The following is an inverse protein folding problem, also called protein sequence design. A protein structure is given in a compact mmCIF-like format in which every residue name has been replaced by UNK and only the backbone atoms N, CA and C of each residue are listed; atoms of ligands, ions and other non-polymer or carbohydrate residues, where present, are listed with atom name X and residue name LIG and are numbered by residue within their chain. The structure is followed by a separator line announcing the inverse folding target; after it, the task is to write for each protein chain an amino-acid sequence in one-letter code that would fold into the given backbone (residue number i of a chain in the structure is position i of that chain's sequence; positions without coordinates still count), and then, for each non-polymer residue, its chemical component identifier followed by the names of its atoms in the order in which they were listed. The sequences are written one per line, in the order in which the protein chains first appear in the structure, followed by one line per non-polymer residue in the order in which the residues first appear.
data_IF_292063955774
#
_entry.id   IF_292063955774
#
_cell.length_a   1.000
_cell.length_b   1.000
_cell.length_c   1.000
_cell.angle_alpha   90.00
_cell.angle_beta   90.00
_cell.angle_gamma   90.00
#
_symmetry.space_group_name_H-M   'P 1'
#
loop_
_entity.id
_entity.type
_entity.pdbx_description
1 polymer ?
#
# COMPACT_ATOMS: atom_id res chain seq x y z
N UNK A 1 -35.59 -5.34 -17.48
CA UNK A 1 -34.69 -6.02 -16.77
C UNK A 1 -33.53 -6.52 -18.09
N UNK A 2 -33.04 -5.48 -18.86
CA UNK A 2 -32.67 -5.62 -19.99
C UNK A 2 -31.10 -4.48 -19.80
N UNK A 3 -30.59 -3.26 -19.11
CA UNK A 3 -29.67 -3.05 -18.69
C UNK A 3 -28.65 -3.12 -17.95
N UNK A 4 -28.55 -4.20 -17.06
CA UNK A 4 -27.53 -4.73 -15.87
C UNK A 4 -26.07 -5.50 -16.88
N UNK A 5 -27.08 -6.39 -17.78
CA UNK A 5 -25.64 -6.90 -18.52
C UNK A 5 -24.81 -6.57 -19.69
N UNK A 6 -25.25 -5.07 -20.37
CA UNK A 6 -24.57 -4.05 -20.65
C UNK A 6 -23.57 -3.36 -19.88
N UNK A 7 -23.92 -3.25 -18.60
CA UNK A 7 -23.20 -2.06 -18.18
C UNK A 7 -22.15 -3.19 -17.68
N UNK A 8 -22.06 -4.66 -17.53
CA UNK A 8 -21.17 -4.95 -16.66
C UNK A 8 -19.98 -5.59 -17.73
N UNK A 9 -20.73 -5.87 -19.41
CA UNK A 9 -19.84 -5.94 -20.21
C UNK A 9 -19.22 -4.38 -20.94
N UNK A 10 -19.81 -3.32 -20.56
CA UNK A 10 -19.23 -1.99 -20.58
C UNK A 10 -18.27 -1.66 -20.02
N UNK A 11 -18.07 -2.18 -18.51
CA UNK A 11 -17.00 -2.17 -17.41
C UNK A 11 -15.76 -3.13 -17.32
N UNK A 12 -16.58 -3.96 -18.01
CA UNK A 12 -14.98 -5.43 -17.96
C UNK A 12 -14.72 -5.19 -19.69
N UNK A 13 -15.27 -4.38 -20.39
CA UNK A 13 -14.48 -3.72 -21.92
C UNK A 13 -13.53 -2.02 -21.27
N UNK A 14 -14.35 -1.83 -20.42
CA UNK A 14 -13.32 -0.22 -19.84
C UNK A 14 -11.87 -0.46 -19.02
N UNK A 15 -12.26 -2.31 -18.67
CA UNK A 15 -11.06 -2.17 -17.19
C UNK A 15 -9.83 -3.09 -18.73
N UNK A 16 -10.97 -3.94 -19.61
CA UNK A 16 -9.97 -4.11 -20.73
C UNK A 16 -9.26 -3.42 -21.13
N UNK A 17 -10.17 -1.93 -22.18
CA UNK A 17 -9.42 -0.84 -22.45
C UNK A 17 -8.46 0.14 -21.77
N UNK A 18 -8.29 0.26 -20.43
CA UNK A 18 -7.70 0.61 -19.55
C UNK A 18 -6.34 -0.37 -19.39
N UNK A 19 -6.00 -1.69 -19.39
CA UNK A 19 -4.88 -3.03 -19.35
C UNK A 19 -4.63 -3.44 -20.58
N UNK A 20 -5.40 -2.99 -21.87
CA UNK A 20 -4.82 -2.93 -23.25
C UNK A 20 -4.48 -2.12 -23.73
N UNK A 21 -4.75 -1.07 -23.36
CA UNK A 21 -4.32 0.43 -23.84
C UNK A 21 -2.32 0.09 -24.08
N UNK A 22 -1.85 0.10 -25.02
CA UNK A 22 -0.69 0.22 -25.28
C UNK A 22 -0.67 1.49 -24.57
N UNK A 23 0.24 1.74 -23.62
CA UNK A 23 0.69 3.12 -23.62
C UNK A 23 1.42 3.19 -24.79
N UNK A 24 0.83 4.41 -25.60
CA UNK A 24 0.37 5.07 -26.42
C UNK A 24 1.04 5.92 -26.28
N UNK A 25 2.42 6.51 -25.31
CA UNK A 25 3.69 7.02 -25.22
C UNK A 25 3.86 6.53 -26.25
N UNK A 26 3.43 6.46 -27.78
CA UNK A 26 4.03 7.16 -28.96
C UNK A 26 5.42 6.83 -28.75
N UNK A 27 6.04 5.82 -29.97
CA UNK A 27 7.57 5.48 -30.05
C UNK A 27 8.16 6.38 -30.98
N UNK A 28 7.68 7.53 -30.76
CA UNK A 28 8.70 8.52 -31.15
C UNK A 28 9.94 8.06 -30.24
N UNK A 29 11.43 8.38 -31.08
CA UNK A 29 12.65 8.64 -30.45
C UNK A 29 12.30 9.94 -30.14
N UNK A 30 11.76 10.53 -28.91
CA UNK A 30 12.18 11.52 -28.37
C UNK A 30 13.66 11.09 -27.72
N UNK A 31 14.51 11.77 -28.83
CA UNK A 31 16.22 12.39 -28.32
C UNK A 31 15.12 12.77 -27.08
N UNK A 32 15.53 12.21 -25.66
CA UNK A 32 15.51 12.97 -24.24
C UNK A 32 16.34 13.71 -24.93
N UNK A 33 15.49 15.82 -24.84
CA UNK A 33 16.15 16.55 -24.68
C UNK A 33 17.32 16.83 -23.18
N UNK A 34 18.40 16.68 -22.97
CA UNK A 34 19.20 16.56 -21.92
C UNK A 34 18.56 17.27 -21.22
N UNK A 35 18.24 17.10 -19.64
CA UNK A 35 17.71 18.23 -18.95
C UNK A 35 18.47 19.41 -18.78
N UNK A 36 18.20 20.78 -18.68
CA UNK A 36 18.89 21.56 -18.92
C UNK A 36 20.49 21.71 -18.15
N UNK A 37 21.50 21.78 -18.67
CA UNK A 37 22.47 21.50 -18.10
C UNK A 37 22.83 22.54 -17.00
N UNK A 38 22.50 22.14 -15.21
CA UNK A 38 22.50 23.11 -14.44
C UNK A 38 21.33 22.60 -13.34
N UNK A 39 21.68 22.07 -12.06
CA UNK A 39 20.82 21.61 -11.31
C UNK A 39 20.63 20.51 -11.50
N UNK A 40 20.82 19.36 -12.17
CA UNK A 40 20.71 17.99 -11.28
C UNK A 40 21.64 17.97 -9.84
N UNK A 41 21.46 18.87 -8.70
CA UNK A 41 22.18 18.45 -7.68
C UNK A 41 22.55 17.20 -7.40
N UNK A 42 22.95 16.35 -6.99
CA UNK A 42 23.40 14.91 -6.97
C UNK A 42 23.13 15.01 -4.96
N UNK A 43 21.92 14.73 -4.74
CA UNK A 43 21.21 15.14 -3.98
C UNK A 43 21.42 13.75 -3.26
N UNK A 44 22.44 13.48 -2.28
CA UNK A 44 22.80 11.73 -1.81
C UNK A 44 21.85 11.90 -0.10
N UNK A 45 21.13 10.70 -0.02
CA UNK A 45 20.08 10.94 1.03
C UNK A 45 20.58 9.51 1.48
N UNK A 46 21.78 8.94 1.67
CA UNK A 46 22.50 7.92 2.44
C UNK A 46 22.78 8.51 3.38
N UNK A 47 22.17 7.73 4.68
CA UNK A 47 22.62 7.23 5.96
C UNK A 47 21.81 8.80 6.75
N UNK A 48 20.82 9.81 5.73
CA UNK A 48 20.08 10.57 6.24
C UNK A 48 18.72 10.02 7.69
N UNK A 49 19.09 8.56 7.01
CA UNK A 49 17.76 8.24 7.88
C UNK A 49 18.51 6.54 8.71
N UNK A 50 18.27 5.95 9.60
CA UNK A 50 18.34 4.45 10.19
C UNK A 50 17.51 3.30 9.55
N UNK A 51 16.01 4.16 9.65
CA UNK A 51 14.67 3.16 9.98
C UNK A 51 14.09 3.38 8.56
N UNK A 52 12.94 2.83 8.54
CA UNK A 52 12.06 3.63 7.60
C UNK A 52 10.90 2.43 7.90
N UNK A 53 9.76 3.27 8.63
CA UNK A 53 8.47 2.62 8.59
C UNK A 53 7.49 2.73 7.68
N UNK A 54 6.79 1.59 6.84
CA UNK A 54 6.34 1.75 5.43
C UNK A 54 4.39 0.86 6.26
N UNK A 55 3.73 2.09 5.01
CA UNK A 55 1.96 1.84 6.20
C UNK A 55 1.68 2.09 4.16
N UNK A 56 0.69 1.01 4.33
CA UNK A 56 -0.38 1.73 2.70
C UNK A 56 -0.83 0.27 2.27
N UNK A 57 -1.21 0.30 1.08
CA UNK A 57 -2.19 -0.80 0.29
C UNK A 57 -0.81 -1.86 -0.66
N UNK A 58 -1.30 -2.33 -1.30
CA UNK A 58 -0.29 -3.02 -2.43
C UNK A 58 0.58 -2.86 -2.62
N UNK A 59 0.07 -1.14 -3.14
CA UNK A 59 1.50 -0.47 -4.14
C UNK A 59 2.95 -0.43 -3.01
N UNK A 60 2.94 -0.49 -1.78
CA UNK A 60 3.97 -0.88 -0.38
C UNK A 60 3.88 -2.05 0.15
N UNK A 61 3.07 -2.97 0.18
CA UNK A 61 3.01 -3.83 1.04
C UNK A 61 4.21 -5.40 0.33
N UNK A 62 4.83 -5.59 1.11
CA UNK A 62 6.12 -7.09 0.91
C UNK A 62 6.03 -7.91 1.30
N UNK A 63 4.66 -8.45 1.34
CA UNK A 63 4.24 -9.80 1.68
C UNK A 63 3.14 -9.76 3.24
N UNK A 64 2.95 -8.60 3.50
CA UNK A 64 1.69 -9.05 4.85
C UNK A 64 0.62 -9.38 4.55
N UNK A 65 0.22 -9.12 3.35
CA UNK A 65 -1.36 -10.07 2.93
C UNK A 65 -1.01 -11.25 2.62
N UNK A 66 -0.02 -11.65 2.15
CA UNK A 66 0.35 -13.03 1.72
C UNK A 66 0.63 -13.75 3.44
N UNK A 67 1.29 -13.31 4.37
CA UNK A 67 1.67 -13.95 5.37
C UNK A 67 0.39 -14.17 6.28
N UNK A 68 -0.53 -13.48 5.82
CA UNK A 68 -2.19 -13.45 6.96
C UNK A 68 -2.80 -14.66 5.97
N UNK A 69 -2.63 -15.16 5.08
CA UNK A 69 -2.97 -16.22 3.96
C UNK A 69 -4.66 -15.84 3.13
N UNK A 70 -4.65 -13.60 3.40
CA UNK A 70 -5.54 -13.32 2.67
C UNK A 70 -5.59 -13.54 1.41
N UNK A 71 -4.20 -13.68 0.62
CA UNK A 71 -3.62 -13.39 -0.67
C UNK A 71 -4.34 -14.55 -1.48
N UNK A 72 -4.53 -15.66 -0.53
CA UNK A 72 -4.37 -17.30 -1.38
C UNK A 72 -5.65 -17.24 -2.07
N UNK A 73 -6.20 -16.85 -1.85
CA UNK A 73 -8.05 -16.82 -3.04
C UNK A 73 -8.09 -15.76 -3.67
N UNK A 74 -7.83 -14.87 -3.80
CA UNK A 74 -7.29 -13.59 -4.78
C UNK A 74 -6.73 -13.89 -6.32
N UNK A 75 -5.10 -14.58 -5.54
CA UNK A 75 -4.00 -14.77 -6.16
C UNK A 75 -4.41 -16.08 -7.45
N UNK A 76 -5.57 -16.93 -6.64
CA UNK A 76 -5.96 -18.16 -7.45
C UNK A 76 -7.03 -17.79 -8.13
N UNK A 77 -8.16 -17.33 -7.88
CA UNK A 77 -9.08 -16.69 -8.59
C UNK A 77 -8.39 -15.08 -9.81
N UNK A 78 -8.25 -14.64 -9.74
CA UNK A 78 -7.71 -13.54 -10.75
C UNK A 78 -6.28 -13.24 -11.37
N UNK A 79 -5.41 -13.91 -10.87
CA UNK A 79 -4.05 -13.49 -11.17
C UNK A 79 -3.41 -14.74 -11.35
N UNK A 80 -3.94 -16.44 -11.16
CA UNK A 80 -3.31 -17.25 -11.51
C UNK A 80 -3.12 -17.31 -13.17
N UNK A 81 -3.22 -16.73 -14.05
CA UNK A 81 -3.16 -16.64 -15.55
C UNK A 81 -2.12 -15.85 -16.32
N UNK A 82 -2.50 -14.34 -15.00
CA UNK A 82 -1.62 -13.33 -15.60
C UNK A 82 -0.39 -12.88 -15.05
N UNK A 83 0.06 -13.32 -14.04
CA UNK A 83 0.97 -12.58 -12.99
C UNK A 83 1.85 -13.50 -11.92
N UNK A 84 1.12 -14.79 -11.96
CA UNK A 84 1.73 -15.84 -11.04
C UNK A 84 3.40 -16.06 -10.86
N UNK A 85 4.04 -15.80 -11.70
CA UNK A 85 5.37 -15.85 -11.71
C UNK A 85 6.24 -14.77 -11.68
N UNK A 86 5.19 -13.71 -11.62
CA UNK A 86 5.73 -12.30 -11.19
C UNK A 86 5.87 -11.95 -9.61
N UNK A 87 4.48 -12.74 -8.91
CA UNK A 87 4.23 -12.46 -7.40
C UNK A 87 5.20 -13.01 -6.37
N UNK A 88 6.54 -13.19 -6.90
CA UNK A 88 7.03 -14.53 -6.04
C UNK A 88 8.61 -13.85 -5.46
N UNK A 89 9.08 -14.56 -4.60
CA UNK A 89 10.41 -14.08 -4.01
C UNK A 89 11.27 -15.08 -4.65
N UNK A 90 10.98 -16.20 -5.15
CA UNK A 90 11.74 -16.92 -5.63
C UNK A 90 12.58 -16.51 -7.04
N UNK A 91 12.63 -15.52 -7.49
CA UNK A 91 13.07 -14.60 -8.62
C UNK A 91 13.86 -13.65 -8.38
N UNK A 92 13.69 -13.13 -6.80
CA UNK A 92 14.45 -11.74 -6.96
C UNK A 92 15.26 -11.24 -5.59
N UNK A 93 16.20 -10.98 -5.36
CA UNK A 93 17.33 -10.72 -4.42
C UNK A 93 16.13 -10.23 -3.31
N UNK A 94 15.08 -10.41 -3.30
CA UNK A 94 14.16 -9.27 -2.16
C UNK A 94 13.36 -10.22 -0.97
N UNK A 95 13.62 -10.15 -0.19
CA UNK A 95 12.67 -11.06 0.74
C UNK A 95 11.07 -10.57 0.69
N UNK A 96 10.11 -11.58 0.76
CA UNK A 96 8.53 -11.90 0.76
C UNK A 96 8.38 -11.77 -0.97
N UNK A 97 6.99 -11.09 -0.44
CA UNK A 97 5.69 -11.15 -1.39
C UNK A 97 5.15 -9.69 -2.12
N UNK A 98 5.88 -9.29 -3.09
CA UNK A 98 5.63 -8.30 -4.03
C UNK A 98 4.27 -8.23 -4.91
N UNK A 99 2.97 -7.50 -5.22
CA UNK A 99 2.12 -7.55 -5.93
C UNK A 99 2.22 -6.56 -7.17
N UNK A 100 3.85 -7.02 -7.99
CA UNK A 100 4.15 -5.92 -8.51
C UNK A 100 5.12 -7.22 -9.71
N UNK A 101 5.59 -7.02 -10.75
CA UNK A 101 6.32 -7.16 -11.55
C UNK A 101 7.98 -7.34 -11.20
N UNK A 102 8.26 -6.53 -10.48
CA UNK A 102 9.94 -6.29 -9.53
C UNK A 102 9.26 -5.48 -8.74
N UNK A 103 10.29 -4.81 -8.11
CA UNK A 103 10.42 -3.61 -7.11
C UNK A 103 9.09 -2.67 -6.90
N UNK A 104 9.30 -2.37 -5.98
CA UNK A 104 7.71 -1.17 -5.15
C UNK A 104 8.60 -0.04 -5.35
N UNK A 105 7.95 1.12 -5.21
CA UNK A 105 8.63 2.45 -5.02
C UNK A 105 8.92 2.12 -3.93
N UNK A 106 8.46 1.93 -2.64
CA UNK A 106 9.62 1.97 -1.23
C UNK A 106 10.66 0.87 -1.17
N UNK A 107 11.12 0.08 -2.29
CA UNK A 107 12.39 -0.85 -2.60
C UNK A 107 13.51 0.62 -2.84
N UNK A 108 13.12 1.10 -3.93
CA UNK A 108 14.15 2.24 -4.62
C UNK A 108 14.20 3.56 -3.38
N UNK A 109 13.13 3.57 -3.26
CA UNK A 109 13.70 4.25 -1.35
C UNK A 109 14.48 4.30 -0.42
N UNK A 110 14.56 2.67 -0.41
CA UNK A 110 15.32 2.04 0.42
C UNK A 110 17.13 1.77 -0.15
N UNK A 111 16.75 1.45 -1.58
CA UNK A 111 18.37 1.61 -2.02
C UNK A 111 18.56 3.01 -1.79
N UNK A 112 17.85 3.86 -2.24
CA UNK A 112 18.24 5.63 -2.08
C UNK A 112 19.26 5.96 -0.78
N UNK A 113 18.56 5.24 0.43
CA UNK A 113 19.04 5.61 1.38
C UNK A 113 20.03 4.57 1.86
N UNK A 114 20.28 3.72 1.32
CA UNK A 114 21.45 2.71 1.37
C UNK A 114 21.08 2.22 3.20
N UNK A 115 20.06 1.39 2.93
CA UNK A 115 19.36 0.65 4.02
C UNK A 115 18.72 -1.00 3.15
N UNK A 116 18.49 -1.67 3.97
CA UNK A 116 18.04 -3.03 3.59
C UNK A 116 16.53 -2.61 2.97
N UNK A 117 15.98 -3.53 2.21
CA UNK A 117 14.55 -3.30 1.86
C UNK A 117 14.03 -4.15 2.98
N UNK A 118 13.12 -2.92 3.13
CA UNK A 118 11.77 -3.37 4.07
C UNK A 118 11.32 -4.79 4.10
N UNK A 119 11.25 -6.17 4.90
CA UNK A 119 10.37 -6.87 5.49
C UNK A 119 9.13 -6.70 5.61
N UNK A 120 8.13 -7.74 5.46
CA UNK A 120 7.00 -7.76 6.16
C UNK A 120 6.86 -7.51 7.32
N UNK A 121 6.18 -6.97 8.11
CA UNK A 121 5.81 -6.89 9.55
C UNK A 121 5.42 -8.44 10.20
N UNK A 122 4.71 -9.12 9.29
CA UNK A 122 4.03 -10.43 9.60
C UNK A 122 4.69 -11.69 9.42
N UNK A 123 6.13 -11.37 8.55
CA UNK A 123 7.25 -12.39 8.45
C UNK A 123 8.05 -12.92 9.96
N UNK A 124 7.59 -13.91 10.38
CA UNK A 124 7.89 -14.58 11.54
C UNK A 124 9.99 -14.79 11.56
N UNK A 125 10.24 -15.26 10.66
CA UNK A 125 11.83 -14.63 10.18
C UNK A 125 12.58 -13.61 10.26
N UNK A 126 12.05 -12.84 9.54
CA UNK A 126 12.45 -11.23 9.45
C UNK A 126 13.48 -10.55 10.66
N UNK A 127 14.70 -9.78 10.06
CA UNK A 127 15.23 -8.67 10.54
C UNK A 127 14.64 -7.66 10.72
N UNK A 128 14.28 -6.98 11.43
CA UNK A 128 13.53 -5.37 11.43
C UNK A 128 14.64 -4.26 11.96
N UNK A 129 16.26 -4.45 12.27
CA UNK A 129 16.88 -3.59 12.31
C UNK A 129 16.99 -2.30 11.55
N UNK A 130 16.42 -2.25 10.20
CA UNK A 130 16.50 -0.96 9.24
C UNK A 130 14.98 -0.41 9.35
N UNK A 131 13.78 -0.85 10.43
CA UNK A 131 12.46 -0.55 9.93
C UNK A 131 11.98 -1.95 9.35
N UNK A 132 10.38 -1.68 9.04
CA UNK A 132 9.45 -2.99 9.34
C UNK A 132 8.52 -2.44 7.83
N UNK A 133 7.83 -2.94 7.16
CA UNK A 133 6.66 -2.77 6.81
C UNK A 133 5.53 -3.21 7.20
N UNK A 134 4.25 -2.50 7.47
CA UNK A 134 3.42 -2.38 8.05
C UNK A 134 1.67 -2.52 6.87
N UNK A 135 2.31 -2.25 5.45
CA UNK A 135 1.30 -1.83 4.18
C UNK A 135 0.98 -3.39 4.29
N UNK A 136 -0.66 -3.37 3.64
CA UNK A 136 -1.42 -4.71 3.49
C UNK A 136 -2.17 -4.29 1.81
N UNK A 137 -2.00 -5.06 1.16
CA UNK A 137 -2.24 -5.45 0.31
C UNK A 137 -4.03 -5.34 0.75
N UNK A 138 -4.70 -4.35 -0.53
CA UNK A 138 -6.29 -4.22 -0.38
C UNK A 138 -6.83 -3.99 0.79
N UNK A 139 -5.58 -3.09 1.62
CA UNK A 139 -6.15 -2.03 2.77
C UNK A 139 -7.04 -0.86 2.43
N UNK A 140 -8.36 -0.67 3.36
CA UNK A 140 -8.94 0.23 3.09
C UNK A 140 -8.54 1.60 3.76
N UNK A 141 -8.64 2.83 3.72
CA UNK A 141 -8.43 3.99 4.82
C UNK A 141 -9.53 3.88 5.80
N UNK A 142 -11.03 3.41 5.45
CA UNK A 142 -11.74 3.61 6.57
C UNK A 142 -11.85 2.45 7.17
N UNK A 143 -12.50 2.10 8.47
CA UNK A 143 -12.37 0.74 9.31
C UNK A 143 -13.84 -0.52 8.28
N UNK A 144 -13.32 -1.03 8.69
CA UNK A 144 -14.01 -2.48 8.09
C UNK A 144 -15.31 -2.31 8.59
N UNK A 145 -15.89 -1.80 9.76
CA UNK A 145 -17.33 -1.67 10.59
C UNK A 145 -18.18 -1.14 9.52
N UNK A 146 -17.77 -0.15 8.68
CA UNK A 146 -18.14 0.61 7.62
C UNK A 146 -18.95 -0.36 6.43
N UNK A 147 -17.72 -0.99 6.05
CA UNK A 147 -18.01 -2.00 4.87
C UNK A 147 -19.01 -3.07 5.07
N UNK A 148 -19.27 -3.81 6.70
CA UNK A 148 -20.22 -4.33 6.94
C UNK A 148 -21.53 -3.69 7.11
N UNK A 149 -21.82 -2.53 7.61
CA UNK A 149 -22.32 -1.63 8.18
C UNK A 149 -23.13 -1.73 6.80
N UNK A 150 -22.55 -0.68 5.94
CA UNK A 150 -23.32 -0.23 4.66
C UNK A 150 -23.54 -1.59 3.53
N UNK A 151 -23.67 -2.72 3.94
CA UNK A 151 -23.08 -3.87 3.09
C UNK A 151 -22.69 -3.87 1.57
N UNK A 152 -21.38 -2.92 1.87
CA UNK A 152 -20.41 -2.79 0.84
C UNK A 152 -19.86 -4.29 0.57
N UNK A 153 -20.48 -5.70 0.50
CA UNK A 153 -19.53 -6.66 0.01
C UNK A 153 -19.64 -7.10 -1.46
N UNK A 154 -18.83 -6.86 -1.72
CA UNK A 154 -18.29 -6.58 -3.56
C UNK A 154 -17.95 -8.05 -3.89
N UNK A 155 -18.30 -9.06 -3.96
CA UNK A 155 -18.10 -10.11 -4.43
C UNK A 155 -16.19 -10.38 -5.05
N UNK A 156 -15.62 -9.03 -5.80
CA UNK A 156 -14.86 -9.41 -6.08
C UNK A 156 -13.42 -8.96 -5.49
N UNK A 157 -13.97 -9.01 -4.06
CA UNK A 157 -12.90 -7.99 -2.96
C UNK A 157 -12.81 -9.70 -2.44
N UNK A 158 -11.41 -9.50 -1.23
CA UNK A 158 -10.56 -10.29 -1.39
C UNK A 158 -10.99 -11.15 -0.19
N UNK A 159 -12.19 -9.99 0.86
CA UNK A 159 -12.71 -10.65 2.01
C UNK A 159 -13.62 -9.57 2.34
N UNK A 160 -14.63 -10.03 2.69
CA UNK A 160 -15.98 -9.26 3.91
C UNK A 160 -15.71 -8.03 3.94
N UNK A 161 -14.84 -8.47 5.23
CA UNK A 161 -13.69 -7.05 5.72
C UNK A 161 -12.68 -6.93 6.01
N UNK A 162 -12.19 -5.71 5.30
CA UNK A 162 -10.94 -5.93 4.68
C UNK A 162 -10.16 -5.42 5.90
N UNK A 163 -8.84 -5.86 6.15
CA UNK A 163 -7.96 -4.73 6.69
C UNK A 163 -7.70 -3.21 6.56
N UNK A 164 -7.21 -2.77 7.56
CA UNK A 164 -7.19 -1.24 7.23
C UNK A 164 -6.24 -0.35 8.02
N UNK A 165 -6.31 0.81 7.62
CA UNK A 165 -4.92 1.81 8.17
C UNK A 165 -4.94 1.52 9.61
N UNK A 166 -5.85 1.33 10.40
CA UNK A 166 -5.93 1.45 11.95
C UNK A 166 -5.39 -0.27 12.21
N UNK A 167 -5.37 -0.79 11.72
CA UNK A 167 -4.99 -2.39 11.81
C UNK A 167 -3.18 -2.21 11.41
N UNK A 168 -2.96 -1.46 10.33
CA UNK A 168 -1.54 -1.22 10.68
C UNK A 168 -0.53 -0.09 11.38
N UNK A 169 -1.06 0.75 12.26
CA UNK A 169 -1.21 1.36 13.16
C UNK A 169 -0.93 0.48 14.57
N UNK A 170 -1.61 -0.07 14.76
CA UNK A 170 -1.75 -1.17 15.78
C UNK A 170 -0.91 -2.26 15.69
N UNK A 171 -0.11 -2.24 14.80
CA UNK A 171 0.91 -3.34 14.28
C UNK A 171 2.17 -1.89 14.49
N UNK A 172 2.19 -1.27 13.71
CA UNK A 172 3.39 -0.22 14.68
C UNK A 172 3.41 -0.08 15.91
N UNK A 173 2.03 0.10 16.75
CA UNK A 173 2.52 0.25 18.16
C UNK A 173 2.75 -1.06 19.23
N UNK A 174 2.50 -2.02 18.28
CA UNK A 174 2.90 -3.59 19.34
C UNK A 174 3.99 -3.66 19.01
N UNK A 175 4.53 -3.33 17.44
CA UNK A 175 6.28 -3.53 17.20
C UNK A 175 6.95 -2.63 17.70
N UNK A 176 6.70 -1.27 18.30
CA UNK A 176 7.02 -0.40 19.21
C UNK A 176 7.19 -1.18 20.60
N UNK A 177 6.24 -1.50 20.95
CA UNK A 177 6.46 -1.99 22.03
C UNK A 177 7.67 -3.15 22.34
N UNK A 178 6.88 -3.97 21.81
CA UNK A 178 7.58 -5.80 21.75
C UNK A 178 9.27 -5.79 21.10
N UNK A 179 9.53 -4.88 20.24
CA UNK A 179 10.87 -5.31 19.49
C UNK A 179 11.71 -3.82 19.74
N UNK A 180 10.98 -3.05 19.05
CA UNK A 180 11.63 -1.41 18.90
C UNK A 180 12.57 -0.86 20.07
N UNK A 181 11.59 -0.70 21.08
CA UNK A 181 12.30 -0.31 22.30
C UNK A 181 12.07 -1.08 23.32
N UNK A 182 11.89 -2.76 23.30
CA UNK A 182 11.81 -3.66 23.79
C UNK A 182 12.99 -3.11 24.85
N UNK A 183 13.37 -3.61 26.40
CA UNK A 183 14.28 -3.29 27.37
C UNK A 183 14.51 -1.99 27.21
N UNK A 184 14.15 -0.91 26.27
CA UNK A 184 14.90 0.41 26.63
C UNK A 184 14.26 1.39 26.92
N UNK A 185 14.69 2.49 28.43
CA UNK A 185 13.64 3.46 29.14
C UNK A 185 13.20 4.31 27.72
N UNK A 186 12.72 5.08 27.77
CA UNK A 186 11.78 6.08 27.12
C UNK A 186 12.76 7.22 26.13
N UNK A 187 13.86 7.52 27.13
CA UNK A 187 14.58 8.26 25.99
C UNK A 187 15.34 7.73 25.05
N UNK A 188 16.07 6.38 25.56
CA UNK A 188 16.86 5.56 24.52
C UNK A 188 15.53 4.89 23.62
N UNK A 189 14.21 4.66 23.60
CA UNK A 189 13.59 4.40 22.58
C UNK A 189 13.45 5.73 21.83
N UNK A 190 12.93 6.78 22.32
CA UNK A 190 12.55 7.84 21.53
C UNK A 190 13.77 8.69 20.90
N UNK A 191 15.24 8.36 21.01
CA UNK A 191 16.00 7.76 20.42
C UNK A 191 16.19 7.38 18.95
N UNK A 192 15.64 6.04 18.67
CA UNK A 192 15.67 5.19 17.90
C UNK A 192 14.85 5.53 17.07
N UNK A 193 13.91 6.18 17.30
CA UNK A 193 12.44 6.70 16.47
C UNK A 193 12.56 8.09 15.66
N UNK A 194 13.59 8.88 16.41
CA UNK A 194 13.69 10.34 16.02
C UNK A 194 14.69 10.24 14.75
N UNK A 195 15.26 9.29 14.17
CA UNK A 195 16.21 9.53 12.73
C UNK A 195 15.19 8.46 11.93
N UNK A 196 14.13 8.04 12.00
CA UNK A 196 13.37 7.24 10.99
C UNK A 196 12.57 7.91 10.58
N UNK A 197 12.42 7.17 9.01
CA UNK A 197 11.36 7.94 8.03
C UNK A 197 10.34 6.82 8.08
N UNK A 198 9.27 7.82 8.12
CA UNK A 198 7.47 7.22 8.13
C UNK A 198 6.72 7.45 6.50
N UNK A 199 7.15 6.43 6.15
CA UNK A 199 6.68 6.23 4.12
C UNK A 199 4.73 5.77 4.52
N UNK A 200 4.07 6.94 4.22
CA UNK A 200 2.84 6.97 4.22
C UNK A 200 2.42 6.47 2.48
N UNK A 201 2.09 4.89 2.15
CA UNK A 201 1.92 4.76 1.06
C UNK A 201 0.51 5.21 0.52
N UNK A 202 0.44 4.71 -1.09
CA UNK A 202 -1.06 4.61 -1.17
C UNK A 202 -2.02 4.19 -0.40
N UNK A 203 -2.95 4.34 0.10
CA UNK A 203 -4.11 4.03 0.92
C UNK A 203 -5.39 4.61 0.51
N UNK A 204 -6.84 4.04 0.46
CA UNK A 204 -8.25 4.57 0.12
C UNK A 204 -8.51 4.67 -1.91
N UNK A 205 -7.61 3.88 -2.72
CA UNK A 205 -8.20 3.51 -3.53
C UNK A 205 -9.77 2.21 -3.72
N UNK A 206 -8.69 1.55 -2.53
CA UNK A 206 -9.36 0.35 -1.97
C UNK A 206 -10.43 0.42 -1.77
N UNK A 207 -10.75 1.90 -1.11
CA UNK A 207 -12.26 1.73 -0.25
C UNK A 207 -13.38 2.33 -1.31
N UNK A 208 -13.01 2.97 -2.60
CA UNK A 208 -13.74 3.29 -3.71
C UNK A 208 -13.97 2.05 -4.59
N UNK A 209 -12.99 1.22 -4.89
CA UNK A 209 -13.30 -0.12 -5.56
C UNK A 209 -14.43 -1.12 -4.78
N UNK A 210 -14.23 -0.75 -3.20
CA UNK A 210 -15.72 -1.65 -2.89
C UNK A 210 -16.91 -0.60 -2.86
N UNK A 211 -16.83 0.63 -2.74
CA UNK A 211 -18.10 1.45 -2.76
C UNK A 211 -18.97 1.21 -4.60
N UNK A 212 -17.86 1.19 -5.83
CA UNK A 212 -18.26 1.09 -7.02
C UNK A 212 -18.62 -0.09 -7.30
N UNK A 213 -20.44 -0.08 -7.79
CA UNK A 213 -20.81 -0.99 -8.51
C UNK A 213 -22.14 -1.32 -7.75
N UNK A 214 -22.23 -0.71 -6.32
CA UNK A 214 -23.41 -0.88 -5.64
C UNK A 214 -23.86 0.86 -5.91
N UNK A 215 -25.05 0.39 -6.81
CA UNK A 215 -25.79 1.87 -6.94
C UNK A 215 -25.86 2.15 -5.43
N UNK A 216 -25.24 3.48 -5.14
CA UNK A 216 -25.16 4.08 -4.02
C UNK A 216 -26.80 4.75 -3.92
N UNK A 217 -27.38 3.94 -2.44
CA UNK A 217 -28.58 4.67 -1.62
C UNK A 217 -28.33 5.49 -0.53
N UNK A 218 -26.74 5.58 -0.65
CA UNK A 218 -26.55 6.92 0.17
C UNK A 218 -26.94 7.92 -0.41
N UNK A 219 -27.58 9.17 -0.18
CA UNK A 219 -27.74 10.40 -0.33
C UNK A 219 -26.47 10.68 -1.16
N UNK A 220 -26.14 10.46 -2.49
CA UNK A 220 -24.72 11.32 -2.97
C UNK A 220 -25.65 12.46 -3.12
N UNK A 221 -26.13 13.04 -2.83
CA UNK A 221 -26.91 14.38 -3.25
C UNK A 221 -27.26 14.91 -2.22
N UNK A 222 -26.65 15.37 -0.75
CA UNK A 222 -27.56 16.52 -0.43
C UNK A 222 -26.12 16.62 0.85
N UNK A 223 -25.27 17.46 -0.02
CA UNK A 223 -24.35 18.68 1.31
C UNK A 223 -23.46 17.79 2.42
N UNK A 224 -22.61 17.23 1.72
CA UNK A 224 -21.13 16.84 2.41
C UNK A 224 -21.00 18.44 3.13
N UNK A 225 -21.27 18.57 3.90
CA UNK A 225 -20.53 19.90 4.92
C UNK A 225 -19.14 19.38 4.65
N UNK A 226 -19.15 20.33 4.56
CA UNK A 226 -17.31 20.43 4.26
C UNK A 226 -16.66 21.10 5.79
N UNK A 227 -17.31 20.75 6.67
CA UNK A 227 -17.24 20.90 7.98
C UNK A 227 -17.14 19.34 9.14
N UNK A 228 -16.76 18.64 8.20
CA UNK A 228 -16.25 17.06 8.42
C UNK A 228 -15.40 16.16 7.61
N UNK A 229 -14.89 17.25 6.84
CA UNK A 229 -13.37 16.18 7.01
C UNK A 229 -12.82 16.04 8.08
N UNK A 230 -12.47 14.92 8.16
CA UNK A 230 -11.70 14.28 9.95
C UNK A 230 -10.49 15.00 8.91
N UNK A 231 -10.06 16.25 9.46
CA UNK A 231 -8.50 16.88 9.62
C UNK A 231 -7.87 15.60 9.64
N UNK A 232 -6.88 15.49 8.69
CA UNK A 232 -5.84 14.54 8.60
C UNK A 232 -5.08 15.86 9.31
N UNK A 233 -5.03 15.51 10.70
CA UNK A 233 -3.92 15.95 11.51
C UNK A 233 -2.88 15.12 11.26
N UNK A 234 -1.73 16.15 11.00
CA UNK A 234 -0.46 15.78 10.80
C UNK A 234 -0.43 16.26 12.52
N UNK A 235 -0.82 14.94 13.41
CA UNK A 235 -0.59 15.20 14.34
C UNK A 235 1.10 14.69 14.61
N UNK A 236 2.13 15.51 15.15
CA UNK A 236 3.27 15.03 16.00
C UNK A 236 3.32 14.18 16.78
N UNK A 237 3.26 12.39 15.83
CA UNK A 237 3.12 11.46 17.11
C UNK A 237 4.23 11.94 18.10
N UNK A 238 4.13 12.58 18.92
CA UNK A 238 4.23 12.71 20.52
C UNK A 238 4.28 11.84 21.28
N UNK A 239 5.31 10.35 21.54
CA UNK A 239 4.99 10.03 22.39
C UNK A 239 5.00 10.61 23.88
N UNK A 240 3.94 10.20 24.79
CA UNK A 240 3.63 10.25 26.05
C UNK A 240 4.12 8.82 26.62
#
# INVERSE_FOLDING_TARGET
MANSKYLFLQIACFILLLSLSPSYAHNKSHESTPPPAGFQENVDFKGCFNKVYAFGDSDTDTGNAHNLGDLKSFISTLFSHAWSPYCSSENSKLSGYRLSNGRLVIDFLCEALNIPHLSAYKDSSANFSSGANFAIAGSTALSSNLFGHFNFGNPLMWKPNPENILTQIDWFHNFVGERECQGKDEAACKSELRNALFWIGEIGGNDYARATGQGCKVPCGSRATTNRVPSIAISNMSLK
#
